data_IF_813994335257
#
_entry.id   IF_813994335257
#
_cell.length_a   1.000
_cell.length_b   1.000
_cell.length_c   1.000
_cell.angle_alpha   90.00
_cell.angle_beta   90.00
_cell.angle_gamma   90.00
#
_symmetry.space_group_name_H-M   'P 1'
#
loop_
_entity.id
_entity.type
_entity.pdbx_description
1 polymer ?
#
# COMPACT_ATOMS: atom_id res chain seq x y z
N UNK A 1 1.77 3.72 -25.51
CA UNK A 1 2.19 3.42 -24.27
C UNK A 1 2.52 4.50 -23.13
N UNK A 2 1.58 4.66 -22.18
CA UNK A 2 2.02 5.57 -21.30
C UNK A 2 2.48 4.68 -20.07
N UNK A 3 4.26 5.08 -19.81
CA UNK A 3 5.01 4.54 -19.02
C UNK A 3 4.17 5.14 -17.75
N UNK A 4 3.23 3.92 -17.11
CA UNK A 4 2.17 4.21 -16.10
C UNK A 4 3.57 4.11 -14.23
N UNK A 5 3.88 5.23 -13.92
CA UNK A 5 4.40 5.44 -12.60
C UNK A 5 4.06 4.00 -11.88
N UNK A 6 4.38 3.46 -11.59
CA UNK A 6 4.33 2.84 -10.16
C UNK A 6 4.36 3.38 -8.81
N UNK A 7 3.63 3.70 -8.02
CA UNK A 7 4.01 3.93 -6.64
C UNK A 7 3.79 2.78 -5.30
N UNK A 8 4.40 3.25 -4.26
CA UNK A 8 4.42 2.14 -3.08
C UNK A 8 3.23 2.36 -2.47
N UNK A 9 2.50 1.80 -1.83
CA UNK A 9 1.70 1.44 -0.85
C UNK A 9 2.31 0.61 0.34
N UNK A 10 2.36 1.06 1.66
CA UNK A 10 2.63 -0.05 2.78
C UNK A 10 1.32 -0.48 3.03
N UNK A 11 0.50 -1.76 3.23
CA UNK A 11 0.09 -2.69 4.24
C UNK A 11 0.24 -2.66 5.29
N UNK A 12 -0.87 -2.51 6.24
CA UNK A 12 -0.32 -2.89 7.84
C UNK A 12 -1.30 -4.02 8.07
N UNK A 13 -0.74 -5.43 8.62
CA UNK A 13 -1.28 -6.28 8.92
C UNK A 13 -1.71 -6.57 9.82
N UNK A 14 -2.73 -7.47 10.86
CA UNK A 14 -2.49 -7.99 12.03
C UNK A 14 -2.73 -9.30 12.10
N UNK A 15 -2.07 -10.39 12.63
CA UNK A 15 -1.79 -11.45 12.69
C UNK A 15 -1.77 -12.06 14.15
N UNK A 16 -3.34 -12.54 14.87
CA UNK A 16 -2.63 -12.86 16.11
C UNK A 16 -2.18 -11.96 17.12
N UNK A 17 -2.75 -10.58 17.07
CA UNK A 17 -1.79 -10.19 17.50
C UNK A 17 -0.72 -9.46 17.46
N UNK A 18 -0.04 -9.56 16.74
CA UNK A 18 1.18 -9.31 15.77
C UNK A 18 1.06 -8.50 14.46
N UNK A 19 1.97 -7.32 14.22
CA UNK A 19 1.38 -6.60 13.24
C UNK A 19 2.78 -6.62 12.17
N UNK A 20 2.48 -7.14 11.02
CA UNK A 20 3.62 -6.90 10.05
C UNK A 20 3.14 -5.69 8.89
N UNK A 21 4.05 -5.53 8.26
CA UNK A 21 3.59 -4.67 7.21
C UNK A 21 4.26 -5.13 5.31
N UNK A 22 3.63 -5.28 4.49
CA UNK A 22 3.62 -5.42 3.15
C UNK A 22 4.01 -4.30 2.22
N UNK A 23 4.68 -3.91 1.41
CA UNK A 23 5.21 -2.89 0.10
C UNK A 23 4.92 -3.53 -1.05
N UNK A 24 3.56 -2.79 -1.67
CA UNK A 24 3.14 -3.48 -2.68
C UNK A 24 3.36 -2.05 -4.07
N UNK A 25 3.77 -2.31 -5.15
CA UNK A 25 3.97 -1.67 -6.21
C UNK A 25 2.48 -1.58 -7.11
N UNK A 26 1.60 -0.45 -7.26
CA UNK A 26 0.10 -0.06 -7.98
C UNK A 26 0.71 0.96 -9.02
N UNK A 27 -0.44 1.08 -9.87
CA UNK A 27 0.19 2.12 -10.78
C UNK A 27 -0.08 3.13 -10.65
N UNK A 28 0.21 4.71 -10.44
CA UNK A 28 -0.18 5.79 -9.89
C UNK A 28 -1.92 6.18 -10.75
N UNK A 29 -1.53 5.90 -11.72
CA UNK A 29 -3.47 6.23 -12.41
C UNK A 29 -4.73 5.47 -11.97
N UNK A 30 -4.36 3.84 -11.36
CA UNK A 30 -5.12 3.51 -10.29
C UNK A 30 -5.26 4.17 -8.99
N UNK A 31 -4.17 4.63 -8.33
CA UNK A 31 -4.42 5.30 -7.09
C UNK A 31 -5.42 6.89 -6.99
N UNK A 32 -5.01 7.01 -8.78
CA UNK A 32 -5.67 8.70 -8.77
C UNK A 32 -7.22 8.50 -9.08
N UNK A 33 -7.86 7.26 -8.99
CA UNK A 33 -9.46 6.90 -9.74
C UNK A 33 -10.05 6.33 -8.42
N UNK A 34 -9.41 6.24 -7.20
CA UNK A 34 -9.94 5.70 -6.07
C UNK A 34 -9.61 6.96 -4.93
N UNK A 35 -10.80 7.02 -4.05
CA UNK A 35 -10.36 8.42 -3.07
C UNK A 35 -9.60 7.69 -1.99
N UNK A 36 -10.13 6.47 -1.68
CA UNK A 36 -9.98 5.36 -0.50
C UNK A 36 -8.95 3.94 -1.16
N UNK A 37 -7.64 4.24 -0.63
CA UNK A 37 -6.58 3.13 -1.19
C UNK A 37 -7.70 1.71 -0.72
N UNK A 38 -8.16 1.56 0.34
CA UNK A 38 -8.98 0.35 0.21
C UNK A 38 -10.05 -0.19 -0.70
N UNK A 39 -10.52 1.19 -1.30
CA UNK A 39 -11.14 0.60 -2.48
C UNK A 39 -10.33 0.23 -3.94
N UNK A 40 -9.20 0.55 -3.82
CA UNK A 40 -8.53 0.31 -4.74
C UNK A 40 -7.67 -1.53 -4.78
N UNK A 41 -7.85 -1.57 -3.19
CA UNK A 41 -6.97 -2.93 -2.88
C UNK A 41 -9.00 -3.92 -2.85
N UNK A 42 -9.65 -3.85 -3.79
CA UNK A 42 -10.78 -4.47 -3.35
C UNK A 42 -11.56 -4.53 -5.20
N UNK A 43 -11.19 -3.30 -5.54
CA UNK A 43 -12.36 -3.28 -6.68
C UNK A 43 -11.13 -3.13 -8.24
N UNK A 44 -9.52 -2.82 -8.04
CA UNK A 44 -9.07 -2.61 -9.30
C UNK A 44 -8.65 -3.78 -9.88
N UNK A 45 -9.05 -4.34 -11.21
CA UNK A 45 -8.29 -5.52 -11.54
C UNK A 45 -6.91 -5.57 -11.59
N UNK A 46 -6.26 -4.31 -11.97
CA UNK A 46 -4.92 -4.23 -12.43
C UNK A 46 -4.11 -4.65 -11.23
N UNK A 47 -4.85 -4.34 -9.91
CA UNK A 47 -3.65 -4.75 -8.61
C UNK A 47 -4.01 -5.80 -7.66
N UNK A 48 -5.12 -6.11 -8.54
CA UNK A 48 -6.02 -7.60 -7.66
C UNK A 48 -5.23 -8.74 -8.19
N UNK A 49 -4.69 -8.84 -9.89
CA UNK A 49 -4.22 -9.74 -10.58
C UNK A 49 -2.24 -9.61 -10.22
N UNK A 50 -2.00 -8.85 -9.00
CA UNK A 50 -0.88 -9.09 -8.91
C UNK A 50 -0.38 -9.55 -7.66
N UNK A 51 -1.53 -8.97 -6.78
CA UNK A 51 -1.53 -8.99 -5.05
C UNK A 51 -2.68 -9.74 -4.80
N UNK A 52 -2.64 -10.31 -3.88
CA UNK A 52 -3.58 -11.12 -2.74
C UNK A 52 -3.29 -10.19 -1.61
N UNK A 53 -5.05 -9.59 -1.04
CA UNK A 53 -4.50 -9.13 -0.02
C UNK A 53 -5.93 -9.66 0.87
N UNK A 54 -5.76 -9.95 1.93
CA UNK A 54 -6.59 -10.42 2.84
C UNK A 54 -6.67 -9.13 3.48
N UNK A 55 -8.14 -8.77 3.28
CA UNK A 55 -8.83 -7.44 3.81
C UNK A 55 -9.51 -7.51 5.24
N UNK A 56 -9.36 -8.93 5.78
CA UNK A 56 -10.08 -9.17 7.12
C UNK A 56 -9.26 -8.92 8.13
N UNK A 57 -7.50 -8.91 7.73
CA UNK A 57 -6.16 -8.56 8.34
C UNK A 57 -6.18 -7.59 8.08
N UNK A 58 -6.24 -6.83 7.15
CA UNK A 58 -5.41 -5.34 6.79
C UNK A 58 -6.42 -4.56 7.80
N UNK A 59 -5.19 -3.89 8.26
CA UNK A 59 -5.50 -2.75 9.61
C UNK A 59 -5.70 -1.62 8.79
N UNK A 60 -4.59 -1.10 8.20
CA UNK A 60 -4.41 0.17 7.53
C UNK A 60 -3.57 0.20 6.12
N UNK A 61 -3.87 0.93 5.12
CA UNK A 61 -2.96 1.18 3.61
C UNK A 61 -2.69 2.62 3.85
N UNK A 62 -1.18 2.61 3.52
CA UNK A 62 -1.02 3.96 3.46
C UNK A 62 0.00 4.17 1.89
N UNK A 63 -0.04 5.62 1.29
CA UNK A 63 1.04 5.93 0.46
C UNK A 63 2.36 5.84 0.78
N UNK A 64 2.92 5.35 0.10
CA UNK A 64 4.63 5.96 0.82
C UNK A 64 5.17 6.56 0.16
N UNK A 65 5.23 8.07 0.15
CA UNK A 65 5.88 9.00 -0.57
C UNK A 65 6.84 8.59 -0.44
N UNK A 66 8.22 8.75 -1.22
CA UNK A 66 9.60 8.78 -1.23
C UNK A 66 10.26 9.96 -0.95
N UNK A 67 10.06 9.79 0.45
CA UNK A 67 10.42 10.71 1.36
C UNK A 67 11.96 9.81 1.95
N UNK A 68 13.03 10.51 1.40
CA UNK A 68 14.19 10.11 2.10
C UNK A 68 14.40 10.01 3.25
N UNK A 69 15.03 8.50 3.82
CA UNK A 69 14.78 8.09 4.93
C UNK A 69 14.84 9.49 6.34
N UNK A 70 13.85 10.24 7.04
CA UNK A 70 14.50 10.70 8.14
C UNK A 70 15.45 9.94 9.25
N UNK A 71 16.44 10.69 8.76
CA UNK A 71 17.97 9.84 10.05
C UNK A 71 17.10 10.29 11.25
N UNK A 72 17.54 8.71 12.04
CA UNK A 72 16.76 8.38 13.56
C UNK A 72 17.36 9.77 14.23
N UNK A 73 16.44 9.45 15.39
CA UNK A 73 16.28 10.25 16.58
C UNK A 73 15.67 9.67 17.46
N UNK A 74 17.00 9.65 18.32
CA UNK A 74 16.69 8.19 19.67
C UNK A 74 15.91 8.79 20.38
N UNK A 75 15.35 7.93 21.62
CA UNK A 75 15.73 8.04 22.91
C UNK A 75 14.80 6.68 23.94
N UNK A 76 15.44 6.40 24.86
CA UNK A 76 15.43 6.01 25.55
C UNK A 76 16.94 5.41 26.30
#
# INVERSE_FOLDING_TARGET
>A
MSGSRDVRIRLLFVDDGSYHHEVIRVPAEAVARHERLIDLLQEEPEVLRRTFVDLDRLCAAHLVEDHLPESRSVTE
#
